data_IF_721932268617
#
_entry.id   IF_721932268617
#
_cell.length_a   1.000
_cell.length_b   1.000
_cell.length_c   1.000
_cell.angle_alpha   90.00
_cell.angle_beta   90.00
_cell.angle_gamma   90.00
#
_symmetry.space_group_name_H-M   'P 1'
#
loop_
_entity.id
_entity.type
_entity.pdbx_description
1 polymer ?
#
# COMPACT_ATOMS: atom_id res chain seq x y z
N UNK A 1 3.19 1.42 -18.31
CA UNK A 1 2.34 2.33 -17.50
C UNK A 1 3.59 2.63 -16.25
N UNK A 2 3.63 4.05 -16.07
CA UNK A 2 4.88 4.10 -15.01
C UNK A 2 4.23 3.51 -13.65
N UNK A 3 5.11 3.86 -12.26
CA UNK A 3 4.13 3.80 -11.36
C UNK A 3 3.41 4.54 -11.00
N UNK A 4 3.35 5.42 -11.06
CA UNK A 4 2.19 6.32 -10.96
C UNK A 4 1.00 6.76 -11.29
N UNK A 5 1.35 6.28 -12.48
CA UNK A 5 -0.23 5.77 -13.32
C UNK A 5 -0.98 4.73 -12.64
N UNK A 6 0.34 3.26 -12.53
CA UNK A 6 -0.32 2.49 -12.12
C UNK A 6 -0.86 2.55 -10.22
N UNK A 7 -0.15 3.72 -10.27
CA UNK A 7 -0.80 3.73 -8.30
C UNK A 7 -2.42 4.61 -8.42
N UNK A 8 -2.42 5.29 -9.07
CA UNK A 8 -3.82 6.00 -9.27
C UNK A 8 -4.77 5.27 -9.89
N UNK A 9 -4.70 3.88 -11.26
CA UNK A 9 -5.74 2.90 -11.48
C UNK A 9 -5.52 1.61 -10.24
N UNK A 10 -4.92 1.51 -9.73
CA UNK A 10 -5.05 0.36 -9.07
C UNK A 10 -5.56 1.00 -7.32
N UNK A 11 -5.07 2.03 -7.13
CA UNK A 11 -6.26 2.52 -6.21
C UNK A 11 -7.92 2.60 -6.16
N UNK A 12 -8.22 3.35 -7.64
CA UNK A 12 -9.37 3.41 -8.30
C UNK A 12 -9.89 1.85 -8.72
N UNK A 13 -9.34 1.19 -8.70
CA UNK A 13 -9.58 -0.55 -8.91
C UNK A 13 -10.09 -1.31 -7.64
N UNK A 14 -9.63 -0.77 -6.79
CA UNK A 14 -9.54 -1.83 -5.57
C UNK A 14 -10.31 -1.12 -4.57
N UNK A 15 -10.22 0.22 -4.65
CA UNK A 15 -11.44 1.33 -3.47
C UNK A 15 -12.63 2.13 -4.37
N UNK A 16 -11.92 2.38 -5.43
CA UNK A 16 -12.74 3.24 -6.38
C UNK A 16 -12.70 4.79 -6.02
N UNK A 17 -11.73 4.83 -5.73
CA UNK A 17 -10.99 6.56 -4.64
C UNK A 17 -10.48 7.15 -6.14
N UNK A 18 -11.41 7.93 -6.63
CA UNK A 18 -10.69 8.92 -7.71
C UNK A 18 -10.07 10.27 -7.09
N UNK A 19 -10.31 10.73 -5.96
CA UNK A 19 -10.84 12.25 -5.24
C UNK A 19 -9.34 12.21 -4.64
N UNK A 20 -8.22 12.16 -5.08
CA UNK A 20 -7.15 12.59 -4.28
C UNK A 20 -6.10 12.91 -5.27
N UNK A 21 -4.98 13.97 -4.81
CA UNK A 21 -3.42 14.80 -4.74
C UNK A 21 -2.56 14.17 -4.47
N UNK A 22 -1.45 13.69 -5.00
CA UNK A 22 -0.31 13.30 -4.77
C UNK A 22 0.72 14.55 -4.11
N UNK A 23 1.27 14.31 -2.77
CA UNK A 23 1.55 14.42 -2.07
C UNK A 23 3.10 14.25 -2.36
N UNK A 24 3.75 12.74 -2.24
CA UNK A 24 5.29 12.97 -2.44
C UNK A 24 5.16 11.49 -3.20
N UNK A 25 5.67 11.53 -3.72
CA UNK A 25 6.54 10.18 -4.23
C UNK A 25 7.77 9.92 -3.05
N UNK A 26 7.88 8.58 -2.41
CA UNK A 26 8.61 8.02 -1.40
C UNK A 26 9.97 7.79 -2.38
N UNK A 27 11.31 8.32 -2.04
CA UNK A 27 12.52 7.60 -2.52
C UNK A 27 12.90 6.22 -2.39
N UNK A 28 13.15 6.13 -3.94
CA UNK A 28 13.31 4.53 -3.81
C UNK A 28 12.42 3.33 -3.95
N UNK A 29 12.39 2.13 -3.59
CA UNK A 29 11.83 0.91 -3.78
C UNK A 29 11.83 0.16 -2.35
N UNK A 30 10.84 0.05 -1.61
CA UNK A 30 10.98 -1.01 -0.46
C UNK A 30 10.36 -2.12 -0.92
N UNK A 31 11.21 -2.95 -0.64
CA UNK A 31 11.34 -4.24 -1.09
C UNK A 31 11.07 -4.83 0.68
N UNK A 32 10.71 -6.25 0.65
CA UNK A 32 10.61 -7.37 1.75
C UNK A 32 10.35 -9.04 1.00
N UNK A 33 10.94 -9.96 1.79
CA UNK A 33 11.34 -11.13 1.39
C UNK A 33 10.19 -11.98 2.34
N UNK A 34 10.20 -13.21 1.48
CA UNK A 34 8.72 -13.91 2.09
C UNK A 34 9.61 -14.83 2.54
N UNK A 35 8.90 -15.03 4.24
CA UNK A 35 9.44 -16.49 4.73
C UNK A 35 9.44 -17.47 3.91
N UNK A 36 10.86 -18.38 4.62
CA UNK A 36 11.06 -19.33 3.63
C UNK A 36 9.87 -20.77 3.54
N UNK A 37 8.76 -21.33 4.63
CA UNK A 37 7.67 -21.91 4.78
C UNK A 37 6.66 -21.31 3.58
N UNK A 38 6.30 -20.11 2.78
CA UNK A 38 5.76 -19.55 1.73
C UNK A 38 6.29 -19.78 0.41
N UNK A 39 7.32 -19.65 0.46
CA UNK A 39 8.53 -19.62 -0.58
C UNK A 39 8.31 -20.82 -1.49
N UNK A 40 7.73 -21.94 -1.23
CA UNK A 40 7.41 -22.74 -2.26
C UNK A 40 6.11 -23.29 -2.46
N UNK A 41 5.14 -22.57 -1.37
CA UNK A 41 3.29 -22.19 -2.26
C UNK A 41 3.09 -21.51 -2.53
N UNK A 42 4.06 -20.51 -2.83
CA UNK A 42 3.44 -18.91 -3.61
C UNK A 42 4.51 -19.01 -5.05
N UNK A 43 3.89 -18.81 -5.93
CA UNK A 43 4.50 -18.85 -7.50
C UNK A 43 5.48 -19.59 -7.63
N UNK A 44 5.65 -21.03 -7.22
CA UNK A 44 6.20 -22.05 -6.96
C UNK A 44 8.11 -22.17 -6.81
N UNK A 45 8.00 -20.81 -5.98
CA UNK A 45 9.41 -20.70 -5.43
C UNK A 45 10.03 -19.82 -6.19
N UNK A 46 9.53 -19.50 -7.19
CA UNK A 46 10.14 -18.12 -8.28
C UNK A 46 10.39 -17.25 -7.51
N UNK A 47 9.80 -16.20 -6.84
CA UNK A 47 9.92 -15.54 -5.91
C UNK A 47 9.67 -15.36 -5.00
N UNK A 48 11.02 -14.83 -4.42
CA UNK A 48 11.28 -14.65 -2.74
C UNK A 48 10.50 -13.55 -2.42
N UNK A 49 10.01 -12.26 -2.58
CA UNK A 49 9.24 -11.14 -2.53
C UNK A 49 9.43 -9.93 -3.17
N UNK A 50 9.15 -8.91 -2.76
CA UNK A 50 8.23 -7.89 -3.59
C UNK A 50 8.55 -6.47 -3.56
N UNK A 51 9.36 -5.65 -4.33
CA UNK A 51 9.84 -4.37 -4.27
C UNK A 51 8.52 -3.42 -4.57
N UNK A 52 8.33 -2.78 -3.62
CA UNK A 52 7.31 -1.82 -3.90
C UNK A 52 7.60 0.07 -3.92
N UNK A 53 7.28 0.66 -4.90
CA UNK A 53 7.13 2.02 -5.18
C UNK A 53 5.98 2.75 -4.22
N UNK A 54 5.87 3.54 -3.41
CA UNK A 54 5.04 4.18 -2.71
C UNK A 54 4.84 5.69 -2.88
N UNK A 55 3.76 5.72 -2.60
CA UNK A 55 3.36 7.44 -2.68
C UNK A 55 2.48 7.95 -1.65
N UNK A 56 2.42 8.88 -1.18
CA UNK A 56 1.46 9.39 -0.34
C UNK A 56 0.69 10.69 -1.06
N UNK A 57 -0.34 10.51 -0.82
CA UNK A 57 -1.59 10.91 -1.24
C UNK A 57 -2.43 11.67 -0.06
N UNK A 58 -2.99 13.18 -0.91
CA UNK A 58 -4.27 13.59 0.05
C UNK A 58 -5.53 12.90 -0.43
N UNK A 59 -6.05 12.60 0.46
CA UNK A 59 -7.77 12.21 -0.21
C UNK A 59 -8.62 13.21 -0.03
N UNK A 60 -9.87 14.04 -0.78
CA UNK A 60 -10.45 15.02 -0.93
C UNK A 60 -11.77 14.74 -1.31
N UNK A 61 -12.15 13.70 -1.15
CA UNK A 61 -13.01 12.91 -1.08
C UNK A 61 -14.41 12.59 0.15
N UNK A 62 -14.79 12.36 -0.20
CA UNK A 62 -15.77 11.93 1.24
C UNK A 62 -15.75 9.93 1.13
N UNK A 63 -15.87 9.72 2.87
CA UNK A 63 -15.91 8.13 2.81
C UNK A 63 -16.90 7.76 2.18
N UNK A 64 -18.27 7.91 1.20
CA UNK A 64 -18.64 7.38 0.48
C UNK A 64 -18.70 7.22 -0.92
N UNK A 65 -16.62 8.20 -1.13
CA UNK A 65 -16.43 7.56 -2.43
C UNK A 65 -15.84 6.20 -2.37
N UNK A 66 -15.48 5.85 -1.34
CA UNK A 66 -14.84 4.36 -0.81
C UNK A 66 -15.80 3.14 -1.20
N UNK A 67 -15.39 2.17 -1.95
CA UNK A 67 -16.42 1.61 -2.29
C UNK A 67 -15.60 0.33 -2.62
N UNK A 68 -14.93 -0.69 -1.51
CA UNK A 68 -13.99 -1.66 -1.86
C UNK A 68 -15.21 -3.06 -2.47
N UNK A 69 -16.05 -3.14 -2.44
CA UNK A 69 -16.96 -4.03 -3.26
C UNK A 69 -16.86 -4.08 -4.72
N UNK A 70 -15.76 -3.85 -5.39
CA UNK A 70 -15.35 -3.62 -6.74
C UNK A 70 -15.58 -5.52 -7.47
N UNK A 71 -15.40 -5.19 -8.45
CA UNK A 71 -15.50 -6.17 -9.92
C UNK A 71 -14.94 -7.43 -9.09
N UNK A 72 -13.16 -7.06 -9.42
CA UNK A 72 -12.23 -7.92 -8.09
C UNK A 72 -12.02 -8.07 -7.02
N UNK A 73 -13.04 -7.92 -6.46
CA UNK A 73 -12.10 -7.46 -4.61
C UNK A 73 -10.92 -7.90 -4.13
N UNK A 74 -10.61 -7.16 -3.55
CA UNK A 74 -9.07 -7.29 -2.90
C UNK A 74 -9.48 -7.23 -1.59
N UNK A 75 -10.44 -6.82 -0.78
CA UNK A 75 -10.69 -6.50 0.61
C UNK A 75 -11.68 -6.51 0.81
N UNK A 76 -11.87 -6.71 1.99
CA UNK A 76 -13.19 -7.43 2.70
C UNK A 76 -13.35 -6.25 3.54
N UNK A 77 -12.93 -5.28 4.29
CA UNK A 77 -12.95 -4.24 4.98
C UNK A 77 -12.40 -3.19 5.22
N UNK A 78 -12.42 -1.66 4.95
CA UNK A 78 -11.38 -1.00 5.75
C UNK A 78 -11.52 0.14 6.42
N UNK A 79 -10.42 0.83 7.25
CA UNK A 79 -11.37 2.08 7.60
C UNK A 79 -9.74 2.72 8.16
N UNK A 80 -9.98 4.14 8.25
CA UNK A 80 -9.16 5.18 8.75
C UNK A 80 -8.01 4.73 9.89
N UNK A 81 -7.01 5.12 10.06
CA UNK A 81 -6.04 5.34 11.29
C UNK A 81 -4.73 5.68 11.10
N UNK A 82 -4.13 6.62 12.30
CA UNK A 82 -3.13 7.10 12.82
C UNK A 82 -2.21 6.70 11.66
N UNK A 83 -1.49 7.72 11.35
CA UNK A 83 -0.27 6.80 11.06
C UNK A 83 0.65 6.30 12.07
N UNK A 84 1.19 7.03 12.92
CA UNK A 84 1.53 5.48 14.57
C UNK A 84 1.13 4.80 14.21
N UNK A 85 0.20 4.44 13.77
CA UNK A 85 -0.88 3.05 14.23
C UNK A 85 -0.29 1.95 13.01
N UNK A 86 0.26 2.41 12.24
CA UNK A 86 -0.10 1.26 10.56
C UNK A 86 1.20 0.22 11.35
N UNK A 87 1.68 0.12 11.87
CA UNK A 87 2.56 -1.32 12.17
C UNK A 87 1.84 -1.89 12.78
N UNK A 88 0.75 -1.60 13.47
CA UNK A 88 -0.52 -2.54 14.47
C UNK A 88 -0.64 -3.67 13.49
N UNK A 89 -1.25 -3.38 12.15
CA UNK A 89 -2.12 -4.15 11.55
C UNK A 89 -1.16 -5.21 10.34
N UNK A 90 -0.12 -4.96 10.28
CA UNK A 90 0.23 -6.04 9.47
C UNK A 90 0.84 -7.01 9.78
N UNK A 91 1.46 -8.16 8.78
CA UNK A 91 2.22 -9.19 9.03
C UNK A 91 3.51 -9.38 9.25
N UNK A 92 3.91 -9.74 9.63
CA UNK A 92 5.52 -9.94 10.33
C UNK A 92 6.39 -9.71 9.29
N UNK A 93 6.27 -10.50 8.05
CA UNK A 93 7.10 -10.25 7.37
C UNK A 93 7.73 -9.13 6.40
N UNK A 94 6.22 -7.92 6.37
CA UNK A 94 5.66 -6.93 5.95
C UNK A 94 6.03 -5.76 6.75
N UNK A 95 6.62 -6.08 8.28
CA UNK A 95 6.33 -4.89 9.36
C UNK A 95 7.40 -4.08 8.81
N UNK A 96 8.43 -4.19 8.91
CA UNK A 96 9.69 -3.53 8.56
C UNK A 96 9.69 -2.54 7.29
N UNK A 97 8.69 -2.53 6.19
CA UNK A 97 7.92 -2.06 4.75
C UNK A 97 7.26 -0.89 5.78
N UNK A 98 6.19 -1.19 6.55
CA UNK A 98 5.67 -0.44 7.23
C UNK A 98 6.51 0.48 8.30
N UNK A 99 7.03 0.36 9.09
CA UNK A 99 7.84 0.86 9.57
C UNK A 99 8.63 1.94 9.01
N UNK A 100 9.30 1.57 7.71
CA UNK A 100 10.22 2.60 6.94
C UNK A 100 8.91 3.51 5.90
N UNK A 101 7.96 3.16 5.78
CA UNK A 101 6.79 4.22 5.41
C UNK A 101 6.37 4.65 6.43
N UNK A 102 6.62 4.66 7.47
CA UNK A 102 5.36 5.58 8.86
C UNK A 102 6.83 6.66 8.96
N UNK A 103 7.90 6.08 8.90
CA UNK A 103 9.08 7.11 9.34
C UNK A 103 9.24 7.76 7.95
N UNK A 104 9.68 7.89 6.71
CA UNK A 104 9.42 8.20 5.64
C UNK A 104 8.31 9.54 5.22
N UNK A 105 7.06 9.06 5.61
CA UNK A 105 5.61 9.94 5.91
C UNK A 105 5.55 11.17 7.14
N UNK A 106 6.33 11.01 8.06
CA UNK A 106 6.24 11.31 8.90
C UNK A 106 7.35 12.67 8.72
N UNK A 107 8.29 12.22 8.27
CA UNK A 107 9.59 13.39 7.50
C UNK A 107 8.43 14.32 6.83
N UNK A 108 7.56 13.58 5.68
CA UNK A 108 7.45 14.24 4.55
C UNK A 108 6.03 15.24 5.49
N UNK A 109 5.48 14.75 6.40
CA UNK A 109 4.07 15.61 6.91
C UNK A 109 4.57 16.64 8.73
N UNK A 110 5.67 16.97 8.80
CA UNK A 110 6.30 17.49 9.92
C UNK A 110 6.90 18.84 8.95
#
# INVERSE_FOLDING_TARGET
EDYLTAAYRELEEETSIKSVDLIKELDGLISYILPKNLLGLIWNGKYRGQEQKWFVMRFLGKDNEINIKTKNPEFCEWKWIDLENITDLVVDFKLHVYEDVKKKVSEILN
#
